data_IF_280594666665
#
_entry.id   IF_280594666665
#
_cell.length_a   1.000
_cell.length_b   1.000
_cell.length_c   1.000
_cell.angle_alpha   90.00
_cell.angle_beta   90.00
_cell.angle_gamma   90.00
#
_symmetry.space_group_name_H-M   'P 1'
#
loop_
_entity.id
_entity.type
_entity.pdbx_description
1 polymer ?
#
# COMPACT_ATOMS: atom_id res chain seq x y z
N UNK A 1 -34.94 6.37 -14.94
CA UNK A 1 -34.24 7.37 -14.58
C UNK A 1 -32.82 7.02 -14.07
N UNK A 2 -32.06 7.33 -14.97
CA UNK A 2 -30.62 6.77 -14.37
C UNK A 2 -29.98 7.94 -13.71
N UNK A 3 -30.31 8.52 -12.90
CA UNK A 3 -29.96 9.07 -11.83
C UNK A 3 -30.36 8.41 -10.80
N UNK A 4 -31.29 8.06 -10.39
CA UNK A 4 -31.93 7.48 -9.34
C UNK A 4 -30.94 5.78 -9.20
N UNK A 5 -30.03 5.02 -10.24
CA UNK A 5 -29.31 3.73 -10.67
C UNK A 5 -28.19 4.37 -10.37
N UNK A 6 -27.34 5.90 -10.44
CA UNK A 6 -26.25 6.40 -10.22
C UNK A 6 -26.14 6.36 -8.57
N UNK A 7 -27.17 6.66 -7.45
CA UNK A 7 -27.31 6.61 -6.77
C UNK A 7 -27.33 5.11 -6.09
N UNK A 8 -27.68 3.85 -6.66
CA UNK A 8 -27.69 2.41 -6.33
C UNK A 8 -26.38 2.11 -6.58
N UNK A 9 -25.62 2.96 -7.41
CA UNK A 9 -24.07 1.80 -7.93
C UNK A 9 -23.48 2.91 -7.30
N UNK A 10 -23.51 3.83 -6.26
CA UNK A 10 -22.86 4.60 -5.48
C UNK A 10 -22.83 3.58 -4.17
N UNK A 11 -24.16 3.53 -3.60
CA UNK A 11 -24.27 2.10 -2.97
C UNK A 11 -23.35 0.86 -2.45
N UNK A 12 -23.47 0.22 -4.09
CA UNK A 12 -22.56 -0.84 -4.09
C UNK A 12 -21.29 -0.60 -4.27
N UNK A 13 -20.79 0.81 -4.65
CA UNK A 13 -19.19 1.53 -4.50
C UNK A 13 -18.94 1.72 -3.36
N UNK A 14 -19.34 2.06 -2.15
CA UNK A 14 -19.24 1.80 -0.61
C UNK A 14 -19.22 0.76 -0.24
N UNK A 15 -20.30 -0.50 -0.21
CA UNK A 15 -20.25 -1.94 0.18
C UNK A 15 -18.68 -2.03 -0.50
N UNK A 16 -18.11 -2.10 -1.92
CA UNK A 16 -17.19 -2.27 -2.59
C UNK A 16 -15.92 -1.87 -1.78
N UNK A 17 -15.83 -0.54 -1.50
CA UNK A 17 -14.77 0.34 -0.81
C UNK A 17 -14.53 -0.27 0.61
N UNK A 18 -15.78 -0.27 1.47
CA UNK A 18 -15.79 -1.03 3.03
C UNK A 18 -15.00 -2.66 2.84
N UNK A 19 -15.18 -3.08 1.93
CA UNK A 19 -15.21 -4.68 1.88
C UNK A 19 -13.63 -5.21 1.45
N UNK A 20 -12.56 -4.11 0.92
CA UNK A 20 -11.38 -4.13 0.42
C UNK A 20 -10.74 -3.91 1.86
N UNK A 21 -9.90 -5.26 1.97
CA UNK A 21 -8.74 -5.45 3.40
C UNK A 21 -8.23 -4.64 2.93
N UNK A 22 -7.18 -3.91 1.92
CA UNK A 22 -6.20 -3.72 1.94
C UNK A 22 -6.21 -2.02 1.75
N UNK A 23 -5.86 -1.24 2.89
CA UNK A 23 -6.09 0.44 3.00
C UNK A 23 -5.84 0.87 2.09
N UNK A 24 -4.26 0.85 1.36
CA UNK A 24 -3.88 1.46 0.09
C UNK A 24 -4.84 1.48 -0.78
N UNK A 25 -5.13 -0.26 -1.68
CA UNK A 25 -6.51 -0.31 -2.30
C UNK A 25 -7.87 0.37 -2.39
N UNK A 26 -8.38 0.66 -0.83
CA UNK A 26 -9.54 0.84 -0.62
C UNK A 26 -9.31 2.84 -0.68
N UNK A 27 -8.23 3.37 -0.76
CA UNK A 27 -7.95 4.85 -0.84
C UNK A 27 -7.53 5.19 -2.01
N UNK A 28 -6.95 4.37 -3.01
CA UNK A 28 -7.14 4.22 -4.44
C UNK A 28 -8.55 4.76 -4.94
N UNK A 29 -9.04 3.33 -4.76
CA UNK A 29 -10.82 3.33 -5.38
C UNK A 29 -11.37 4.99 -5.01
N UNK A 30 -11.76 5.39 -3.78
CA UNK A 30 -11.68 6.67 -3.27
C UNK A 30 -11.75 7.40 -3.87
N UNK A 31 -10.03 7.60 -4.16
CA UNK A 31 -9.43 8.65 -5.16
C UNK A 31 -10.47 8.98 -5.82
N UNK A 32 -10.14 8.05 -6.84
CA UNK A 32 -10.56 7.33 -8.44
C UNK A 32 -12.44 8.03 -8.49
N UNK A 33 -13.00 7.54 -7.51
CA UNK A 33 -14.42 7.50 -7.42
C UNK A 33 -14.41 9.04 -7.77
N UNK A 34 -13.57 9.67 -6.61
CA UNK A 34 -14.20 11.37 -6.29
C UNK A 34 -13.43 11.72 -7.34
N UNK A 35 -12.46 11.53 -8.04
CA UNK A 35 -12.31 12.07 -9.06
C UNK A 35 -13.26 11.98 -10.34
N UNK A 36 -13.75 11.07 -10.93
CA UNK A 36 -14.61 10.92 -11.52
C UNK A 36 -15.97 12.16 -11.18
N UNK A 37 -16.49 12.31 -9.90
CA UNK A 37 -17.84 13.26 -9.36
C UNK A 37 -16.56 14.59 -10.40
N UNK A 38 -15.71 14.87 -9.32
CA UNK A 38 -15.19 16.29 -10.14
C UNK A 38 -15.04 16.90 -11.08
N UNK A 39 -14.80 15.38 -12.71
CA UNK A 39 -14.78 15.43 -13.69
C UNK A 39 -16.80 15.63 -14.38
N UNK A 40 -17.26 15.14 -13.52
CA UNK A 40 -18.83 15.26 -14.05
C UNK A 40 -19.12 16.56 -13.49
N UNK A 41 -18.95 17.07 -12.57
CA UNK A 41 -19.20 19.25 -11.96
C UNK A 41 -18.07 20.20 -12.87
N UNK A 42 -17.16 19.37 -13.41
CA UNK A 42 -16.20 20.62 -14.38
C UNK A 42 -17.13 20.76 -15.84
N UNK A 43 -17.72 19.27 -16.24
CA UNK A 43 -18.23 19.11 -17.36
C UNK A 43 -19.57 19.60 -17.30
N UNK A 44 -19.79 20.04 -16.22
CA UNK A 44 -21.42 20.41 -15.67
C UNK A 44 -22.64 19.23 -16.58
N UNK A 45 -22.42 17.92 -15.96
CA UNK A 45 -23.08 16.56 -16.09
C UNK A 45 -24.29 16.65 -15.26
N UNK A 46 -24.11 17.15 -13.81
CA UNK A 46 -24.67 16.81 -12.94
C UNK A 46 -25.17 18.60 -11.58
N UNK A 47 -25.71 18.42 -11.08
CA UNK A 47 -25.83 19.92 -10.40
C UNK A 47 -24.91 19.21 -9.41
N UNK A 48 -24.18 20.19 -8.41
CA UNK A 48 -23.38 20.11 -7.19
C UNK A 48 -24.15 19.21 -6.31
N UNK A 49 -25.32 19.84 -5.55
CA UNK A 49 -25.82 19.35 -4.65
C UNK A 49 -25.87 17.64 -4.84
N UNK A 50 -26.08 17.41 -6.19
CA UNK A 50 -26.42 16.38 -6.35
C UNK A 50 -24.74 15.11 -6.93
N UNK A 51 -24.28 15.63 -6.82
CA UNK A 51 -22.71 14.90 -6.93
C UNK A 51 -22.36 14.96 -5.45
N UNK A 52 -23.13 16.16 -4.16
CA UNK A 52 -22.35 16.20 -2.92
C UNK A 52 -23.29 14.79 -2.47
N UNK A 53 -24.51 14.47 -2.72
CA UNK A 53 -25.10 13.43 -2.34
C UNK A 53 -24.42 11.75 -2.46
N UNK A 54 -24.43 12.09 -4.04
CA UNK A 54 -23.55 10.94 -4.38
C UNK A 54 -22.34 10.28 -3.30
N UNK A 55 -21.48 11.75 -3.24
CA UNK A 55 -20.12 11.26 -2.51
C UNK A 55 -21.03 11.04 -1.46
N UNK A 56 -21.66 11.56 -0.12
CA UNK A 56 -22.04 11.33 1.17
C UNK A 56 -22.92 9.44 1.03
N UNK A 57 -23.39 9.16 -0.31
CA UNK A 57 -23.35 7.75 -0.39
C UNK A 57 -22.57 6.46 -0.41
N UNK A 58 -21.11 7.33 -0.88
CA UNK A 58 -19.98 6.66 -1.06
C UNK A 58 -19.46 6.66 0.03
N UNK A 59 -19.47 8.02 0.48
CA UNK A 59 -18.33 8.02 2.22
C UNK A 59 -19.73 7.02 3.28
N UNK A 60 -20.74 6.84 2.94
CA UNK A 60 -21.40 5.95 4.17
C UNK A 60 -21.69 6.90 5.08
N UNK A 61 -22.28 8.01 5.13
CA UNK A 61 -22.97 9.02 5.44
C UNK A 61 -24.07 9.55 5.07
N UNK A 62 -24.77 8.62 4.45
CA UNK A 62 -26.07 8.49 4.08
C UNK A 62 -26.91 7.48 3.31
N UNK A 63 -27.57 6.61 3.67
CA UNK A 63 -28.07 5.68 2.75
C UNK A 63 -29.43 5.75 2.25
N UNK A 64 -29.37 5.35 1.05
CA UNK A 64 -30.90 5.26 0.65
C UNK A 64 -32.24 4.54 1.39
N UNK A 65 -33.21 5.39 2.15
CA UNK A 65 -34.27 4.46 2.33
C UNK A 65 -34.97 3.41 1.32
N UNK A 66 -35.89 2.68 1.89
CA UNK A 66 -36.54 1.81 0.67
C UNK A 66 -37.66 1.91 0.31
N UNK A 67 -37.70 3.72 0.22
CA UNK A 67 -38.64 4.63 0.05
C UNK A 67 -38.64 6.13 -0.62
N UNK A 68 -37.43 5.64 -1.67
CA UNK A 68 -36.44 6.77 -2.10
C UNK A 68 -36.69 8.19 -1.30
N UNK A 69 -36.67 7.89 0.00
CA UNK A 69 -36.17 9.30 1.12
C UNK A 69 -34.56 8.91 1.17
N UNK A 70 -34.08 10.03 1.93
CA UNK A 70 -32.14 9.67 2.09
C UNK A 70 -31.83 10.07 3.49
N UNK A 71 -32.09 8.55 3.88
CA UNK A 71 -31.56 8.81 5.36
C UNK A 71 -30.13 8.90 6.53
N UNK A 72 -29.45 10.08 6.84
CA UNK A 72 -28.42 10.19 7.47
C UNK A 72 -27.83 9.13 8.84
N UNK A 73 -26.83 8.66 8.31
CA UNK A 73 -26.53 7.35 9.28
C UNK A 73 -25.59 7.93 10.37
N UNK A 74 -26.47 7.58 11.36
CA UNK A 74 -26.01 8.61 12.32
C UNK A 74 -24.89 7.43 12.92
N UNK A 75 -24.12 6.81 12.50
CA UNK A 75 -23.30 5.91 12.97
C UNK A 75 -21.88 5.76 12.79
N UNK A 76 -20.61 6.58 13.31
CA UNK A 76 -19.46 6.93 12.59
C UNK A 76 -19.38 5.65 11.95
N UNK A 77 -18.63 5.31 11.44
CA UNK A 77 -18.04 4.78 10.15
C UNK A 77 -16.84 4.05 11.26
N UNK A 78 -16.59 2.65 11.55
CA UNK A 78 -15.78 2.11 12.59
C UNK A 78 -14.30 1.93 11.58
N UNK A 79 -13.69 3.19 11.54
CA UNK A 79 -12.36 3.32 11.25
C UNK A 79 -11.94 4.93 10.93
N UNK A 80 -12.93 6.22 10.78
CA UNK A 80 -12.31 7.37 11.12
C UNK A 80 -11.85 7.74 12.62
N UNK A 81 -10.40 7.17 12.81
CA UNK A 81 -9.78 7.82 14.00
C UNK A 81 -9.25 9.62 13.70
N UNK A 82 -9.60 10.02 13.96
CA UNK A 82 -9.64 11.94 13.53
C UNK A 82 -7.55 11.44 13.93
N UNK A 83 -7.34 12.14 12.96
CA UNK A 83 -5.83 12.90 13.06
C UNK A 83 -5.81 13.63 13.58
N UNK A 84 -5.11 13.98 14.79
CA UNK A 84 -4.51 15.18 16.06
C UNK A 84 -3.37 15.47 15.45
N UNK A 85 -3.54 16.92 14.88
CA UNK A 85 -2.35 17.69 14.28
C UNK A 85 -3.01 18.77 13.14
N UNK A 86 -3.77 19.92 14.29
CA UNK A 86 -2.85 21.32 14.05
C UNK A 86 -2.93 21.38 12.43
N UNK A 87 -3.60 21.92 11.70
CA UNK A 87 -3.38 22.32 10.34
C UNK A 87 -4.19 23.79 10.10
N UNK A 88 -3.48 25.34 10.45
CA UNK A 88 -3.79 26.65 10.03
C UNK A 88 -4.81 26.37 8.88
N UNK A 89 -5.75 26.95 8.23
CA UNK A 89 -6.67 27.53 7.50
C UNK A 89 -5.46 27.87 6.08
N UNK A 90 -4.82 27.64 5.12
CA UNK A 90 -4.35 28.69 4.44
C UNK A 90 -5.53 28.15 2.99
N UNK A 91 -6.16 28.89 2.55
CA UNK A 91 -6.51 28.99 0.97
C UNK A 91 -5.81 29.42 0.17
N UNK A 92 -5.66 28.66 -1.03
CA UNK A 92 -4.74 29.13 -1.86
C UNK A 92 -3.64 28.27 -2.56
N UNK A 93 -3.84 27.63 -3.92
CA UNK A 93 -3.21 27.22 -4.90
C UNK A 93 -2.78 25.48 -5.10
N UNK A 94 -3.41 25.14 -5.90
CA UNK A 94 -2.91 24.57 -6.57
C UNK A 94 -1.86 22.48 -6.11
N UNK A 95 -3.46 21.86 -6.14
CA UNK A 95 -3.09 20.68 -5.29
C UNK A 95 -2.46 19.70 -6.41
N UNK A 96 -0.94 19.80 -6.05
CA UNK A 96 -0.13 18.58 -6.70
C UNK A 96 -0.55 17.26 -6.21
N UNK A 97 -1.35 17.03 -7.07
CA UNK A 97 -1.67 15.68 -7.23
C UNK A 97 -1.19 15.09 -8.51
N UNK A 98 0.01 15.45 -8.89
CA UNK A 98 0.70 14.41 -9.88
C UNK A 98 0.29 12.98 -9.36
N UNK A 99 0.57 11.79 -10.63
CA UNK A 99 0.35 10.62 -10.66
C UNK A 99 1.73 10.33 -10.42
N UNK A 100 2.02 10.14 -9.42
CA UNK A 100 3.49 9.10 -9.47
C UNK A 100 3.36 7.49 -10.83
N UNK A 101 4.43 7.54 -11.26
CA UNK A 101 4.42 6.45 -12.12
C UNK A 101 4.50 5.14 -11.66
N UNK A 102 4.04 3.74 -11.20
CA UNK A 102 4.27 2.57 -10.68
C UNK A 102 5.30 2.09 -11.55
N UNK A 103 6.43 2.10 -10.74
CA UNK A 103 7.89 1.26 -11.37
C UNK A 103 8.41 0.20 -10.15
N UNK A 104 8.45 -1.17 -10.95
CA UNK A 104 9.04 -1.90 -10.43
C UNK A 104 8.76 -2.21 -8.67
N UNK A 105 7.59 -3.35 -8.29
CA UNK A 105 7.94 -4.13 -7.34
C UNK A 105 8.47 -5.22 -7.51
N UNK A 106 9.20 -5.71 -7.41
CA UNK A 106 10.18 -6.52 -7.83
C UNK A 106 10.79 -6.77 -6.60
N UNK A 107 10.66 -6.84 -5.15
CA UNK A 107 11.59 -6.80 -3.77
C UNK A 107 12.88 -7.62 -4.18
N UNK A 108 14.11 -7.00 -4.11
CA UNK A 108 15.72 -7.89 -4.32
C UNK A 108 15.34 -9.10 -2.98
N UNK A 109 15.85 -10.29 -3.54
CA UNK A 109 16.19 -11.61 -2.33
C UNK A 109 17.01 -11.16 -1.61
N UNK A 110 16.71 -11.29 -0.47
CA UNK A 110 16.88 -10.92 0.96
C UNK A 110 18.36 -12.26 1.09
N UNK A 111 19.27 -11.88 0.29
CA UNK A 111 20.35 -12.81 0.06
C UNK A 111 21.59 -12.18 -0.31
N UNK A 112 22.86 -11.65 -0.11
CA UNK A 112 24.19 -11.82 0.33
C UNK A 112 24.86 -10.96 1.44
N UNK A 113 24.26 -10.12 2.51
CA UNK A 113 25.00 -9.26 3.45
C UNK A 113 24.37 -9.42 4.98
N UNK A 114 24.23 -10.54 5.12
CA UNK A 114 23.89 -10.51 6.49
C UNK A 114 25.08 -11.11 7.78
N UNK A 115 26.30 -10.50 6.90
CA UNK A 115 27.44 -10.32 8.00
C UNK A 115 26.91 -9.51 9.19
N UNK A 116 26.24 -10.13 10.58
CA UNK A 116 26.26 -9.49 11.95
C UNK A 116 25.02 -8.96 12.01
N UNK A 117 24.14 -9.32 12.01
CA UNK A 117 22.68 -8.94 12.71
C UNK A 117 21.86 -9.93 13.88
N UNK A 118 22.58 -9.74 14.99
CA UNK A 118 22.22 -10.71 16.04
C UNK A 118 20.69 -10.91 16.36
N UNK A 119 19.79 -10.87 15.70
CA UNK A 119 18.17 -10.22 16.00
C UNK A 119 17.53 -11.29 16.88
N UNK A 120 18.19 -12.13 18.07
CA UNK A 120 17.61 -13.42 18.42
C UNK A 120 17.91 -13.38 19.85
N UNK A 121 18.10 -12.16 20.42
CA UNK A 121 18.01 -11.70 21.66
C UNK A 121 18.69 -12.79 22.82
N UNK A 122 19.50 -13.44 22.58
CA UNK A 122 20.40 -14.26 23.74
C UNK A 122 21.93 -13.73 23.81
N UNK A 123 22.66 -13.74 25.30
CA UNK A 123 23.36 -12.45 25.68
C UNK A 123 24.88 -13.46 24.90
N UNK A 124 25.45 -12.16 24.60
CA UNK A 124 26.89 -13.17 23.69
C UNK A 124 28.07 -13.36 25.04
N UNK A 125 28.15 -14.52 24.42
CA UNK A 125 29.41 -14.91 24.94
C UNK A 125 30.92 -15.13 24.11
N UNK A 126 31.71 -14.21 24.43
CA UNK A 126 32.89 -14.65 23.49
C UNK A 126 33.86 -15.90 24.68
N UNK A 127 33.57 -16.88 24.02
CA UNK A 127 34.76 -17.88 24.51
C UNK A 127 35.92 -18.17 23.58
N UNK A 128 36.96 -17.84 24.30
CA UNK A 128 38.14 -18.20 23.99
C UNK A 128 38.13 -19.30 22.94
N UNK A 129 38.37 -19.26 21.69
CA UNK A 129 39.44 -20.47 20.84
C UNK A 129 39.31 -20.44 19.15
N UNK A 130 40.47 -21.20 18.85
CA UNK A 130 41.20 -20.70 17.44
C UNK A 130 40.47 -21.09 16.12
N UNK A 131 41.19 -19.99 15.11
CA UNK A 131 40.62 -19.87 13.39
C UNK A 131 41.38 -20.90 13.42
N UNK A 132 40.71 -21.71 12.28
CA UNK A 132 40.79 -23.16 11.73
C UNK A 132 40.79 -22.68 10.45
N UNK A 133 42.03 -22.29 9.60
CA UNK A 133 42.20 -22.12 8.53
C UNK A 133 42.43 -23.21 7.94
N UNK A 134 41.30 -24.11 6.67
CA UNK A 134 41.51 -25.60 6.23
C UNK A 134 40.98 -25.34 4.75
N UNK A 135 41.54 -25.58 3.74
CA UNK A 135 41.25 -25.45 2.39
C UNK A 135 41.21 -24.76 1.45
N UNK A 136 42.74 -24.51 1.00
CA UNK A 136 43.32 -23.64 -0.20
C UNK A 136 43.61 -24.88 -1.17
N UNK A 137 42.73 -25.10 -2.23
CA UNK A 137 42.63 -26.91 -3.10
C UNK A 137 43.74 -25.55 -3.83
N UNK A 138 45.04 -25.44 -3.80
CA UNK A 138 45.74 -25.67 -5.25
C UNK A 138 47.16 -26.43 -4.88
N UNK A 139 47.26 -27.79 -6.07
CA UNK A 139 48.61 -28.29 -6.16
C UNK A 139 48.02 -29.68 -6.57
N UNK A 140 46.88 -29.99 -6.40
CA UNK A 140 47.01 -31.80 -7.04
C UNK A 140 46.70 -31.22 -8.52
N UNK A 141 48.84 -31.81 -9.32
CA UNK A 141 48.64 -32.06 -10.69
C UNK A 141 49.15 -30.95 -11.48
N UNK A 142 50.91 -31.19 -11.32
CA UNK A 142 51.90 -30.91 -11.94
C UNK A 142 52.74 -31.37 -11.30
N UNK A 143 53.48 -33.03 -11.83
CA UNK A 143 54.95 -33.08 -11.24
C UNK A 143 54.57 -34.59 -11.25
N UNK A 144 54.37 -35.72 -11.78
CA UNK A 144 55.48 -36.52 -12.53
C UNK A 144 56.26 -36.97 -11.83
N UNK A 145 56.46 -38.43 -10.86
CA UNK A 145 56.71 -39.69 -10.83
C UNK A 145 58.15 -40.03 -11.77
N UNK A 146 59.44 -39.29 -11.74
CA UNK A 146 60.40 -40.50 -11.96
C UNK A 146 61.25 -40.44 -10.88
N UNK A 147 61.09 -41.74 -10.12
CA UNK A 147 62.02 -42.67 -9.30
C UNK A 147 62.77 -43.05 -10.47
N UNK A 148 63.99 -42.99 -10.48
CA UNK A 148 64.61 -43.99 -10.84
C UNK A 148 66.81 -43.69 -10.18
N UNK A 149 66.17 -44.25 -9.10
CA UNK A 149 67.40 -45.29 -8.52
C UNK A 149 68.92 -45.06 -9.12
N UNK A 150 69.81 -44.99 -7.60
CA UNK A 150 70.60 -45.74 -6.65
C UNK A 150 72.14 -45.00 -7.41
N UNK A 151 73.26 -45.16 -6.08
CA UNK A 151 74.56 -45.39 -6.14
C UNK A 151 75.12 -43.70 -6.53
#
# INVERSE_FOLDING_TARGET
RLQSKLQEIFEGLHASHTGIESRLRAEQLKQRVLQCCRAWEDWAVYPPEFLISLQNIFLGLVKRAANNGMDIIDEPAPGSVRSDGDTPVRRGNGDDFDGVPLEDVDGIPLGADRGKEDVDGLPFQPDNTPLLKSSAAISALQGYDDDDDDD
#
